data_IF_843589339967
#
_entry.id   IF_843589339967
#
_cell.length_a   1.000
_cell.length_b   1.000
_cell.length_c   1.000
_cell.angle_alpha   90.00
_cell.angle_beta   90.00
_cell.angle_gamma   90.00
#
_symmetry.space_group_name_H-M   'P 1'
#
loop_
_entity.id
_entity.type
_entity.pdbx_description
1 polymer ?
#
# COMPACT_ATOMS: atom_id res chain seq x y z
N UNK A 1 16.64 -1.25 27.68
CA UNK A 1 16.00 -0.62 26.91
C UNK A 1 14.32 -0.94 26.64
N UNK A 2 13.53 -0.98 27.59
CA UNK A 2 11.93 -1.61 26.66
C UNK A 2 11.66 -0.84 25.83
N UNK A 3 11.15 -2.31 24.94
CA UNK A 3 10.06 -1.58 23.56
C UNK A 3 9.23 0.03 24.25
N UNK A 4 9.11 0.73 23.00
CA UNK A 4 8.04 1.98 23.52
C UNK A 4 6.91 0.99 22.97
N UNK A 5 6.34 1.57 23.48
CA UNK A 5 4.58 0.93 23.53
C UNK A 5 3.89 2.00 23.09
N UNK A 6 2.87 1.48 22.45
CA UNK A 6 1.12 2.66 21.63
C UNK A 6 0.69 3.57 22.49
N UNK A 7 1.06 3.55 24.02
CA UNK A 7 0.92 4.48 24.65
C UNK A 7 1.77 5.93 25.15
N UNK A 8 3.08 5.24 24.33
CA UNK A 8 3.45 6.32 24.53
C UNK A 8 4.51 7.47 23.20
N UNK A 9 3.34 7.29 21.91
CA UNK A 9 3.21 7.87 21.39
C UNK A 9 2.23 9.25 21.13
N UNK A 10 1.74 10.37 20.89
CA UNK A 10 0.83 11.00 20.41
C UNK A 10 0.00 10.78 19.27
N UNK A 11 -0.93 10.49 19.34
CA UNK A 11 -2.03 10.56 17.79
C UNK A 11 -1.40 10.88 16.30
N UNK A 12 -0.83 12.29 16.67
CA UNK A 12 -0.21 13.11 15.58
C UNK A 12 1.18 11.71 15.05
N UNK A 13 1.92 11.51 16.42
CA UNK A 13 3.18 10.65 15.96
C UNK A 13 2.84 9.52 15.39
N UNK A 14 1.40 8.81 15.77
CA UNK A 14 0.80 7.71 15.37
C UNK A 14 0.57 7.71 13.82
N UNK A 15 -0.43 9.22 12.98
CA UNK A 15 -0.68 9.44 12.18
C UNK A 15 0.93 9.27 11.06
N UNK A 16 1.46 10.11 11.72
CA UNK A 16 3.30 10.66 11.01
C UNK A 16 3.79 8.95 10.64
N UNK A 17 3.53 7.97 11.50
CA UNK A 17 4.37 7.09 10.94
C UNK A 17 3.54 5.90 10.36
N UNK A 18 2.24 6.47 10.50
CA UNK A 18 1.42 5.17 9.11
C UNK A 18 1.64 6.10 7.77
N UNK A 19 1.66 7.02 7.62
CA UNK A 19 2.15 8.07 6.14
C UNK A 19 3.32 7.52 5.90
N UNK A 20 4.64 7.63 6.73
CA UNK A 20 5.96 7.27 6.04
C UNK A 20 5.63 5.56 5.75
N UNK A 21 5.20 4.87 6.35
CA UNK A 21 4.49 3.67 6.25
C UNK A 21 4.42 3.25 4.45
N UNK A 22 3.16 3.90 4.26
CA UNK A 22 2.42 3.63 3.50
C UNK A 22 3.22 4.27 2.17
N UNK A 23 4.15 5.36 2.57
CA UNK A 23 4.82 5.68 1.41
C UNK A 23 5.79 4.66 1.23
N UNK A 24 6.52 4.08 1.95
CA UNK A 24 7.64 2.92 1.82
C UNK A 24 7.02 1.74 1.12
N UNK A 25 5.79 1.76 1.54
CA UNK A 25 4.77 0.52 0.43
C UNK A 25 4.69 0.59 -0.93
N UNK A 26 4.47 2.42 -1.11
CA UNK A 26 4.45 2.75 -2.57
C UNK A 26 5.30 2.26 -3.02
N UNK A 27 6.66 2.91 -2.77
CA UNK A 27 7.88 2.81 -3.04
C UNK A 27 8.21 1.16 -4.01
N UNK A 28 8.07 0.55 -2.75
CA UNK A 28 8.39 -0.94 -2.42
C UNK A 28 7.42 -1.82 -4.09
N UNK A 29 5.78 -1.51 -4.02
CA UNK A 29 5.08 -1.65 -4.89
C UNK A 29 5.49 -1.29 -6.32
N UNK A 30 6.28 0.02 -6.45
CA UNK A 30 6.71 0.58 -7.83
C UNK A 30 7.61 0.38 -8.37
N UNK A 31 9.11 0.08 -7.58
CA UNK A 31 10.04 -0.94 -7.67
C UNK A 31 9.81 -2.30 -8.21
N UNK A 32 8.66 -3.10 -7.87
CA UNK A 32 8.68 -4.21 -8.70
C UNK A 32 7.65 -4.27 -9.75
N UNK A 33 6.90 -3.23 -10.17
CA UNK A 33 6.09 -2.67 -11.45
C UNK A 33 7.21 -2.56 -12.32
N UNK A 34 8.06 -2.01 -12.08
CA UNK A 34 9.21 -1.36 -13.04
C UNK A 34 10.56 -2.66 -13.40
N UNK A 35 10.50 -3.78 -12.26
CA UNK A 35 10.76 -4.60 -12.57
C UNK A 35 10.64 -5.45 -13.67
N UNK A 36 9.70 -5.58 -13.36
CA UNK A 36 8.53 -6.68 -14.58
C UNK A 36 8.31 -5.73 -15.75
N UNK A 37 8.12 -4.67 -15.81
CA UNK A 37 8.45 -3.69 -16.90
C UNK A 37 9.69 -3.87 -17.82
N UNK A 38 10.94 -3.86 -16.94
CA UNK A 38 12.14 -3.89 -17.71
C UNK A 38 12.06 -5.61 -17.72
N UNK A 39 11.48 -6.53 -17.38
CA UNK A 39 11.61 -7.86 -17.73
C UNK A 39 10.70 -7.96 -18.94
N UNK A 40 9.95 -6.60 -19.63
CA UNK A 40 9.14 -7.11 -20.82
C UNK A 40 7.56 -8.17 -20.52
N UNK A 41 7.45 -8.05 -18.39
CA UNK A 41 6.07 -8.52 -18.44
C UNK A 41 4.97 -7.47 -18.02
N UNK A 42 5.21 -6.54 -18.17
CA UNK A 42 4.49 -5.72 -17.96
C UNK A 42 4.22 -4.71 -19.14
N UNK A 43 2.85 -4.54 -19.69
CA UNK A 43 3.09 -3.81 -21.05
C UNK A 43 2.48 -2.16 -20.60
N UNK A 44 2.49 -1.85 -19.16
CA UNK A 44 1.74 -0.53 -18.69
C UNK A 44 2.64 0.72 -18.69
N UNK A 45 2.77 2.05 -18.54
CA UNK A 45 3.50 2.81 -17.87
C UNK A 45 2.86 2.68 -16.18
N UNK A 46 4.08 3.03 -15.91
CA UNK A 46 3.72 3.09 -14.16
C UNK A 46 4.38 4.29 -13.57
N UNK A 47 3.06 5.25 -13.36
CA UNK A 47 4.04 6.93 -12.35
C UNK A 47 4.80 6.64 -11.65
N UNK A 48 5.65 7.26 -11.69
CA UNK A 48 5.99 7.33 -10.20
C UNK A 48 5.88 7.72 -8.84
N UNK A 49 5.87 7.24 -7.41
CA UNK A 49 5.00 7.59 -6.72
C UNK A 49 5.68 9.33 -6.19
N UNK A 50 6.70 9.51 -6.45
CA UNK A 50 7.00 11.15 -6.40
C UNK A 50 5.83 12.14 -6.81
N UNK A 51 5.73 11.54 -8.60
CA UNK A 51 4.68 12.36 -9.34
C UNK A 51 3.45 12.33 -8.67
N UNK A 52 2.69 10.98 -8.58
CA UNK A 52 1.43 10.81 -7.96
C UNK A 52 1.24 11.44 -6.45
N UNK A 53 2.81 12.27 -5.37
CA UNK A 53 2.23 12.17 -4.51
C UNK A 53 2.30 13.95 -4.66
N UNK A 54 2.81 14.50 -5.31
CA UNK A 54 3.34 15.80 -6.01
C UNK A 54 1.49 15.98 -6.29
N UNK A 55 0.71 15.16 -7.18
CA UNK A 55 -0.21 15.52 -8.04
C UNK A 55 -1.23 15.66 -6.82
N UNK A 56 -1.50 14.75 -6.20
CA UNK A 56 -2.22 14.81 -4.93
C UNK A 56 -2.26 15.82 -3.95
N UNK A 57 -1.08 16.37 -3.72
CA UNK A 57 -0.94 17.45 -2.93
C UNK A 57 -1.07 18.60 -3.50
N UNK A 58 -0.79 19.09 -4.72
CA UNK A 58 -1.06 19.87 -5.63
C UNK A 58 -3.19 19.80 -5.36
N UNK A 59 -3.65 18.87 -6.05
CA UNK A 59 -4.85 18.69 -5.47
C UNK A 59 -5.77 19.23 -4.04
N UNK A 60 -4.52 19.73 -3.13
CA UNK A 60 -5.11 19.84 -1.62
C UNK A 60 -5.58 18.28 -1.38
N UNK A 61 -5.34 17.11 -1.87
CA UNK A 61 -5.47 15.60 -1.12
C UNK A 61 -4.44 15.16 -0.20
N UNK A 62 -4.66 14.77 0.92
CA UNK A 62 -4.26 13.87 1.49
C UNK A 62 -3.96 12.51 1.23
N UNK A 63 -2.70 11.40 1.07
CA UNK A 63 -2.70 10.22 0.72
C UNK A 63 -4.07 8.90 1.42
N UNK A 64 -4.43 9.51 2.48
CA UNK A 64 -5.00 8.54 3.39
C UNK A 64 -6.56 8.90 3.10
N UNK A 65 -6.88 10.11 2.86
CA UNK A 65 -8.05 10.78 2.18
C UNK A 65 -8.31 10.50 0.17
N UNK A 66 -7.41 9.82 -0.21
CA UNK A 66 -7.25 9.28 -1.79
C UNK A 66 -8.58 8.25 -1.79
N UNK A 67 -8.51 7.41 -0.96
CA UNK A 67 -9.54 6.26 -0.78
C UNK A 67 -10.64 6.90 -0.63
N UNK A 68 -11.02 8.26 -0.26
CA UNK A 68 -12.56 8.57 -0.26
C UNK A 68 -12.92 9.30 -1.51
N UNK A 69 -12.14 9.15 -2.51
CA UNK A 69 -12.51 9.64 -3.98
C UNK A 69 -12.73 8.27 -5.32
N UNK A 70 -13.48 8.92 -5.99
CA UNK A 70 -13.74 8.07 -7.07
C UNK A 70 -12.07 7.67 -7.78
N UNK A 71 -12.18 6.05 -8.27
CA UNK A 71 -11.34 6.03 -9.56
C UNK A 71 -10.81 6.83 -9.92
N UNK A 72 -12.59 7.34 -10.92
CA UNK A 72 -12.20 7.89 -12.03
C UNK A 72 -11.96 9.48 -11.67
N UNK A 73 -11.97 10.23 -10.27
CA UNK A 73 -11.77 11.63 -9.59
C UNK A 73 -10.19 11.28 -9.83
N UNK A 74 -9.77 10.26 -9.41
CA UNK A 74 -8.27 10.13 -8.74
C UNK A 74 -7.56 10.02 -10.42
N UNK A 75 -7.97 9.41 -11.41
CA UNK A 75 -7.29 9.50 -12.66
C UNK A 75 -7.39 10.60 -13.48
N UNK A 76 -8.31 11.62 -12.97
CA UNK A 76 -8.46 12.90 -13.50
C UNK A 76 -7.31 13.48 -12.70
N UNK A 77 -7.01 13.82 -11.94
CA UNK A 77 -5.96 14.28 -11.17
C UNK A 77 -4.25 13.97 -11.47
N UNK A 78 -4.41 11.96 -11.23
CA UNK A 78 -3.20 11.62 -11.24
C UNK A 78 -2.57 11.66 -13.08
N UNK A 79 -3.96 12.11 -13.85
CA UNK A 79 -3.46 11.65 -15.57
C UNK A 79 -3.12 9.79 -15.50
N UNK A 80 -3.86 9.00 -15.28
CA UNK A 80 -3.69 7.66 -15.56
C UNK A 80 -5.21 7.04 -15.84
N UNK A 81 -4.93 5.86 -16.49
CA UNK A 81 -6.33 5.04 -17.02
C UNK A 81 -6.56 4.20 -15.73
N UNK A 82 -5.34 3.70 -14.95
CA UNK A 82 -5.76 2.93 -13.68
C UNK A 82 -5.38 3.43 -12.41
N UNK A 83 -5.85 2.96 -11.09
CA UNK A 83 -5.66 3.36 -10.20
C UNK A 83 -5.10 2.02 -9.11
N UNK A 84 -3.99 1.65 -8.41
CA UNK A 84 -4.26 1.10 -7.32
C UNK A 84 -4.67 1.33 -5.97
N UNK A 85 -5.35 0.79 -5.55
CA UNK A 85 -5.87 1.52 -4.27
C UNK A 85 -5.34 -0.04 -3.57
N UNK A 86 -4.56 0.29 -2.22
CA UNK A 86 -3.81 -0.98 -1.27
C UNK A 86 -4.34 -0.43 0.46
N UNK A 87 -4.70 -1.78 1.01
CA UNK A 87 -5.01 -1.72 2.32
C UNK A 87 -4.01 -2.92 2.91
N UNK A 88 -3.21 -2.34 3.79
CA UNK A 88 -1.75 -3.49 4.65
C UNK A 88 -2.19 -3.24 5.93
N UNK A 89 -3.13 -4.38 6.37
CA UNK A 89 -3.00 -5.14 7.94
C UNK A 89 -1.85 -6.21 8.36
N UNK A 90 -1.69 -5.49 9.78
CA UNK A 90 -0.59 -6.47 10.24
C UNK A 90 -0.91 -6.68 12.10
N UNK A 91 -0.85 -7.74 12.27
CA UNK A 91 -1.04 -8.00 14.07
C UNK A 91 0.25 -7.82 14.54
N UNK A 92 1.76 -7.69 13.48
CA UNK A 92 2.83 -7.51 14.35
C UNK A 92 3.20 -5.83 13.87
N UNK A 93 3.71 -4.92 14.52
CA UNK A 93 4.77 -4.32 14.11
C UNK A 93 5.55 -4.59 12.79
N UNK A 94 5.53 -4.16 11.47
CA UNK A 94 6.57 -4.32 10.74
C UNK A 94 7.90 -3.50 10.65
N UNK A 95 7.85 -2.43 11.92
CA UNK A 95 8.72 -1.86 12.17
C UNK A 95 8.49 -0.87 13.59
N UNK A 96 9.20 -1.20 14.61
CA UNK A 96 8.71 -0.70 15.66
C UNK A 96 7.72 0.27 16.05
N UNK A 97 7.82 1.36 14.76
CA UNK A 97 6.72 2.62 14.31
C UNK A 97 5.56 2.33 13.69
N UNK A 98 5.85 1.51 12.56
CA UNK A 98 4.72 0.99 11.60
C UNK A 98 3.61 0.10 12.42
N UNK A 99 3.90 -1.28 13.10
CA UNK A 99 3.00 -1.55 13.99
C UNK A 99 2.33 -1.02 15.05
N UNK A 100 2.69 -0.03 15.45
CA UNK A 100 2.26 0.71 16.54
C UNK A 100 1.31 1.79 15.96
N UNK A 101 1.53 2.35 15.03
CA UNK A 101 0.53 2.87 14.05
C UNK A 101 -0.85 1.58 13.61
N UNK A 102 -0.22 0.93 13.17
CA UNK A 102 -1.22 0.06 12.82
C UNK A 102 -2.37 -0.60 13.41
N UNK A 103 -1.65 -1.36 14.82
CA UNK A 103 -2.60 -1.69 15.57
C UNK A 103 -3.73 -0.55 16.80
N UNK A 104 -3.05 1.14 16.50
CA UNK A 104 -3.98 1.69 16.67
C UNK A 104 -5.19 2.53 16.12
N UNK A 105 -4.94 1.77 14.74
CA UNK A 105 -6.10 2.07 13.77
C UNK A 105 -7.21 1.23 13.64
N UNK A 106 -6.41 -0.40 14.06
CA UNK A 106 -7.79 -1.55 14.00
C UNK A 106 -7.83 -2.19 15.16
N UNK A 107 -7.30 -1.72 16.28
CA UNK A 107 -7.28 -2.50 17.38
C UNK A 107 -6.32 -3.61 17.17
N UNK A 108 -6.51 -4.13 18.81
CA UNK A 108 -5.80 -4.95 19.59
C UNK A 108 -6.28 -6.33 19.13
N UNK A 109 -6.86 -6.58 18.35
CA UNK A 109 -7.92 -8.06 18.31
C UNK A 109 -7.27 -9.42 17.08
N UNK A 110 -5.91 -8.73 17.33
CA UNK A 110 -4.85 -10.00 15.77
C UNK A 110 -4.13 -10.50 17.48
N UNK A 111 -4.15 -11.23 17.95
CA UNK A 111 -2.98 -11.89 18.60
C UNK A 111 -2.17 -12.90 17.94
N UNK A 112 -2.04 -13.02 16.54
CA UNK A 112 -1.64 -14.45 15.52
C UNK A 112 -0.56 -13.56 14.58
N UNK A 113 0.50 -13.78 14.07
CA UNK A 113 1.49 -13.22 13.22
C UNK A 113 0.88 -13.49 11.54
N UNK A 114 0.04 -12.37 11.54
CA UNK A 114 -1.04 -12.48 10.37
C UNK A 114 -0.98 -10.89 9.71
N UNK A 115 -0.75 -11.11 8.38
CA UNK A 115 -0.43 -9.97 7.60
C UNK A 115 -1.80 -10.02 6.66
N UNK A 116 -2.43 -9.18 6.44
CA UNK A 116 -3.92 -9.23 5.38
C UNK A 116 -3.06 -8.23 4.42
N UNK A 117 -3.35 -8.26 3.49
CA UNK A 117 -3.28 -7.26 2.15
C UNK A 117 -4.45 -7.15 1.23
N UNK A 118 -5.07 -6.51 0.87
CA UNK A 118 -6.20 -6.04 0.37
C UNK A 118 -5.44 -4.69 -1.11
N UNK A 119 -5.61 -5.26 -2.67
CA UNK A 119 -5.09 -4.43 -3.29
C UNK A 119 -6.17 -4.75 -4.41
N UNK A 120 -6.54 -3.50 -5.08
CA UNK A 120 -7.80 -3.28 -5.55
C UNK A 120 -7.03 -2.25 -7.12
N UNK A 121 -7.81 -2.53 -8.31
CA UNK A 121 -6.90 -1.93 -9.36
C UNK A 121 -8.37 -1.77 -9.91
N UNK A 122 -8.58 -0.22 -10.35
CA UNK A 122 -9.66 0.06 -11.03
C UNK A 122 -9.25 0.91 -12.46
N UNK A 123 -10.12 0.77 -13.11
CA UNK A 123 -10.14 1.19 -14.58
C UNK A 123 -10.77 2.78 -14.31
N UNK A 124 -10.60 3.56 -14.81
CA UNK A 124 -10.43 5.23 -14.24
C UNK A 124 -11.47 6.18 -14.91
N UNK A 125 -11.77 5.30 -16.01
CA UNK A 125 -12.74 5.39 -17.27
C UNK A 125 -14.22 5.03 -16.60
N UNK A 126 -14.74 4.17 -15.84
CA UNK A 126 -15.87 3.82 -15.11
C UNK A 126 -16.12 3.69 -14.09
N UNK A 127 -14.52 3.45 -13.42
CA UNK A 127 -14.59 3.19 -11.75
C UNK A 127 -14.63 1.75 -11.57
N UNK A 128 -14.48 0.79 -12.89
CA UNK A 128 -14.87 -0.82 -12.47
C UNK A 128 -13.74 -0.85 -11.74
N UNK A 129 -13.98 -2.29 -11.01
CA UNK A 129 -12.99 -3.26 -10.12
C UNK A 129 -12.56 -3.68 -11.37
N UNK A 130 -11.44 -4.22 -11.74
CA UNK A 130 -10.63 -4.92 -13.05
C UNK A 130 -10.09 -6.14 -12.11
N UNK A 131 -9.00 -5.67 -10.80
CA UNK A 131 -8.73 -6.72 -10.08
C UNK A 131 -8.85 -6.89 -8.54
N UNK A 132 -9.27 -7.31 -7.64
CA UNK A 132 -9.33 -7.36 -6.30
C UNK A 132 -8.07 -8.57 -6.51
N UNK A 133 -7.54 -8.23 -4.89
CA UNK A 133 -6.05 -9.13 -4.65
C UNK A 133 -5.95 -9.34 -3.40
N UNK A 134 -6.88 -10.10 -2.60
CA UNK A 134 -7.15 -10.14 -1.09
C UNK A 134 -5.67 -11.15 -0.86
N UNK A 135 -5.18 -10.70 0.07
CA UNK A 135 -3.89 -11.93 0.68
C UNK A 135 -3.60 -12.01 2.20
N UNK A 136 -4.16 -13.35 2.78
CA UNK A 136 -4.16 -13.47 4.23
C UNK A 136 -2.11 -13.98 4.14
N UNK A 137 -1.51 -13.51 4.72
CA UNK A 137 0.04 -14.31 5.20
C UNK A 137 -0.21 -14.42 6.64
N UNK A 138 0.38 -15.88 6.60
CA UNK A 138 0.05 -16.60 8.35
C UNK A 138 1.60 -16.62 8.51
N UNK A 139 1.88 -16.91 9.74
CA UNK A 139 3.49 -17.30 10.02
C UNK A 139 4.66 -16.22 10.09
N UNK A 140 6.15 -16.88 10.71
CA UNK A 140 7.37 -15.97 10.60
C UNK A 140 7.12 -15.03 9.48
N UNK A 141 6.69 -13.55 9.60
CA UNK A 141 6.71 -12.71 8.69
C UNK A 141 8.31 -12.26 9.44
N UNK A 142 9.12 -12.00 8.11
CA UNK A 142 10.08 -11.47 8.64
C UNK A 142 9.87 -9.72 9.21
N UNK A 143 10.89 -9.09 9.86
CA UNK A 143 10.72 -8.10 10.35
C UNK A 143 10.83 -6.63 9.35
N UNK A 144 10.78 -7.03 8.25
CA UNK A 144 10.51 -5.89 7.65
C UNK A 144 9.42 -5.68 6.42
N UNK A 145 8.82 -4.27 6.47
CA UNK A 145 8.14 -4.24 5.50
C UNK A 145 8.83 -4.34 3.72
N UNK A 146 9.75 -4.72 3.47
CA UNK A 146 10.17 -5.10 2.35
C UNK A 146 9.97 -6.45 2.05
N UNK A 147 10.15 -7.65 2.82
CA UNK A 147 9.67 -8.45 3.02
C UNK A 147 8.10 -8.94 2.84
N UNK A 148 7.81 -8.11 3.43
CA UNK A 148 6.34 -8.35 3.11
C UNK A 148 5.93 -8.08 1.26
N UNK A 149 6.54 -6.55 1.15
CA UNK A 149 5.98 -6.69 -0.37
C UNK A 149 6.50 -7.34 -1.45
N UNK A 150 7.70 -7.73 -1.27
CA UNK A 150 8.74 -9.04 -2.07
C UNK A 150 7.49 -10.23 -1.96
N UNK A 151 6.73 -10.98 -1.20
CA UNK A 151 5.83 -12.12 -0.48
C UNK A 151 4.64 -11.68 -1.58
N UNK A 152 4.18 -10.58 -1.23
CA UNK A 152 3.24 -10.09 -1.97
C UNK A 152 3.10 -9.82 -3.16
N UNK A 153 3.69 -8.99 -3.45
CA UNK A 153 4.07 -8.75 -4.96
C UNK A 153 4.65 -9.34 -6.01
N UNK A 154 4.93 -10.45 -5.83
CA UNK A 154 5.84 -11.75 -6.34
C UNK A 154 4.39 -12.38 -6.79
N UNK A 155 3.59 -12.67 -6.13
CA UNK A 155 2.35 -13.72 -6.46
C UNK A 155 1.22 -12.26 -7.35
N UNK A 156 1.24 -11.33 -6.98
CA UNK A 156 -0.19 -10.11 -7.55
C UNK A 156 0.05 -9.76 -8.89
N UNK A 157 1.35 -9.59 -9.19
CA UNK A 157 2.29 -9.36 -10.37
C UNK A 157 1.80 -10.39 -11.56
N UNK A 158 1.79 -11.75 -10.92
CA UNK A 158 1.14 -12.52 -12.24
C UNK A 158 -0.70 -12.99 -12.80
N UNK A 159 -0.75 -11.77 -11.45
CA UNK A 159 -2.59 -12.15 -12.25
C UNK A 159 -2.85 -10.57 -12.67
N UNK A 160 -2.30 -9.92 -12.80
CA UNK A 160 -2.61 -8.37 -13.44
C UNK A 160 -2.60 -9.06 -14.76
N UNK A 161 -4.11 -8.31 -15.68
CA UNK A 161 -4.08 -8.73 -16.62
C UNK A 161 -3.49 -7.68 -17.74
N UNK A 162 -2.51 -6.70 -17.18
CA UNK A 162 -1.67 -6.22 -17.99
C UNK A 162 0.06 -6.61 -17.91
N UNK A 163 -0.08 -7.97 -17.92
CA UNK A 163 1.42 -8.66 -18.05
C UNK A 163 0.98 -10.03 -18.96
N UNK A 164 2.06 -10.32 -19.29
CA UNK A 164 2.01 -11.15 -20.37
C UNK A 164 2.23 -12.33 -20.05
#
# INVERSE_FOLDING_TARGET
LRPKQLKDFTPEQIVQMSKDEALDIQKGMHSWFLTRKKRGTLRSNIQTPMKTNALLKKAGIDIHSASDLLPSELGEILGVDCVVMGTFETSKPMSDAAGIAMAALFGSMMSTNNAVCNLDFYDTRDDELVVNYLKKISGSLGTDSQDLINILMRKVTRRIPYTK
#
